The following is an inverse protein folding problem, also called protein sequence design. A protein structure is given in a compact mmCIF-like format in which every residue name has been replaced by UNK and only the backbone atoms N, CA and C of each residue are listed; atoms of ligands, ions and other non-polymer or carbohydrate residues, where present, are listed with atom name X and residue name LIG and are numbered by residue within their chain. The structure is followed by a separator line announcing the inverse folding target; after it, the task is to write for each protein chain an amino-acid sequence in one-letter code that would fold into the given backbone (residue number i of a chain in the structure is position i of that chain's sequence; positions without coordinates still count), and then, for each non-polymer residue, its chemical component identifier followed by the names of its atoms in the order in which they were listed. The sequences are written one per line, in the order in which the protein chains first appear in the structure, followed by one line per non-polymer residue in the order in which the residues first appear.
data_IF_754252468150
#
_entry.id   IF_754252468150
#
_cell.length_a   1.000
_cell.length_b   1.000
_cell.length_c   1.000
_cell.angle_alpha   90.00
_cell.angle_beta   90.00
_cell.angle_gamma   90.00
#
_symmetry.space_group_name_H-M   'P 1'
#
loop_
_entity.id
_entity.type
_entity.pdbx_description
1 polymer ?
#
# COMPACT_ATOMS: atom_id res chain seq x y z
N UNK A 1 6.88 -5.74 -5.41
CA UNK A 1 7.90 -5.41 -6.35
C UNK A 1 7.39 -4.89 -7.83
N UNK A 2 5.93 -4.68 -8.05
CA UNK A 2 5.89 -3.48 -9.10
C UNK A 2 5.78 -2.13 -9.13
N UNK A 3 5.71 -1.62 -7.28
CA UNK A 3 5.62 -0.34 -7.00
C UNK A 3 7.24 0.89 -7.96
N UNK A 4 8.04 -0.10 -7.79
CA UNK A 4 9.70 0.28 -8.63
C UNK A 4 9.19 0.54 -9.80
N UNK A 5 8.75 -0.25 -10.56
CA UNK A 5 8.54 0.14 -11.97
C UNK A 5 8.13 1.07 -12.76
N UNK A 6 6.62 1.19 -11.61
CA UNK A 6 5.75 2.54 -11.46
C UNK A 6 6.73 3.93 -11.41
N UNK A 7 7.18 3.59 -10.02
CA UNK A 7 8.23 5.28 -9.77
C UNK A 7 9.11 5.54 -11.07
N UNK A 8 9.91 4.34 -11.19
CA UNK A 8 10.93 4.84 -12.66
C UNK A 8 10.29 5.42 -13.79
N UNK A 9 9.17 4.38 -14.17
CA UNK A 9 8.41 5.30 -15.16
C UNK A 9 8.01 6.37 -14.88
N UNK A 10 7.23 7.13 -14.07
CA UNK A 10 6.99 8.45 -14.05
C UNK A 10 8.08 9.53 -14.06
N UNK A 11 9.13 9.03 -12.97
CA UNK A 11 10.39 10.03 -13.16
C UNK A 11 11.22 10.05 -14.49
N UNK A 12 10.98 9.20 -15.13
CA UNK A 12 11.61 8.99 -16.75
C UNK A 12 10.46 9.79 -17.85
N UNK A 13 9.49 10.11 -17.57
CA UNK A 13 8.66 10.58 -18.11
C UNK A 13 8.55 12.63 -17.98
N UNK A 14 9.13 13.05 -17.09
CA UNK A 14 9.44 14.40 -16.39
C UNK A 14 11.02 14.71 -16.54
N UNK A 15 11.28 15.51 -17.14
CA UNK A 15 12.71 16.13 -16.93
C UNK A 15 13.69 17.01 -15.91
N UNK A 16 13.09 16.33 -14.82
CA UNK A 16 13.78 16.26 -13.63
C UNK A 16 15.20 15.86 -13.29
N UNK A 17 15.99 16.15 -12.74
CA UNK A 17 17.64 15.57 -12.54
C UNK A 17 17.21 14.49 -10.84
N UNK A 18 16.33 14.67 -10.34
CA UNK A 18 16.07 14.08 -8.95
C UNK A 18 15.20 14.47 -8.20
N UNK A 19 14.15 13.28 -7.40
CA UNK A 19 13.12 13.99 -6.43
C UNK A 19 13.25 13.27 -5.51
N UNK A 20 12.78 13.81 -4.07
CA UNK A 20 12.27 13.35 -2.43
C UNK A 20 11.65 11.93 -2.95
N UNK A 21 11.46 11.29 -2.06
CA UNK A 21 10.63 10.38 -1.78
C UNK A 21 10.15 9.93 -0.30
N UNK A 22 9.47 9.34 -0.14
CA UNK A 22 9.19 9.25 1.63
C UNK A 22 10.07 8.86 2.20
N UNK A 23 11.13 8.47 2.41
CA UNK A 23 12.07 7.44 2.93
C UNK A 23 12.62 8.65 3.68
N UNK A 24 12.65 9.00 4.81
CA UNK A 24 13.57 9.66 6.29
C UNK A 24 13.97 9.08 7.63
N UNK A 25 14.58 9.35 8.47
CA UNK A 25 15.26 8.61 9.64
C UNK A 25 15.15 10.20 10.38
N UNK A 26 14.37 9.64 11.84
CA UNK A 26 14.73 10.70 13.07
C UNK A 26 15.33 10.29 13.92
N UNK A 27 15.59 10.88 15.56
CA UNK A 27 16.21 10.30 16.03
C UNK A 27 16.99 9.00 16.65
N UNK A 28 15.86 8.50 16.34
CA UNK A 28 16.18 6.94 16.58
C UNK A 28 17.63 6.32 15.56
N UNK A 29 18.05 7.05 14.35
CA UNK A 29 18.92 6.21 13.70
C UNK A 29 18.48 5.40 12.61
N UNK A 30 17.25 5.17 12.62
CA UNK A 30 16.79 3.91 11.66
C UNK A 30 15.30 5.02 10.56
N UNK A 31 16.17 3.58 9.37
CA UNK A 31 15.05 4.39 7.86
C UNK A 31 13.79 3.77 7.75
N UNK A 32 12.58 4.92 8.15
CA UNK A 32 11.63 4.56 7.82
C UNK A 32 10.90 5.45 7.05
N UNK A 33 9.76 4.38 5.83
CA UNK A 33 9.10 5.16 5.67
C UNK A 33 7.61 6.38 6.05
N UNK A 34 7.48 7.48 5.24
CA UNK A 34 6.24 8.21 6.01
C UNK A 34 5.29 7.87 5.69
N UNK A 35 5.06 6.53 5.41
CA UNK A 35 3.45 5.63 5.31
C UNK A 35 3.65 4.83 5.91
N UNK A 36 4.90 4.28 6.56
CA UNK A 36 4.94 3.06 8.01
C UNK A 36 3.84 3.02 8.88
N UNK A 37 3.14 4.37 9.32
CA UNK A 37 2.15 4.15 10.07
C UNK A 37 0.95 3.88 9.69
N UNK A 38 0.57 3.67 8.06
CA UNK A 38 -0.72 3.43 7.33
C UNK A 38 -1.01 1.87 7.57
N UNK A 39 -0.26 0.99 8.07
CA UNK A 39 -0.01 -0.48 7.92
C UNK A 39 0.53 -1.04 6.61
N UNK A 40 0.76 -0.37 5.98
CA UNK A 40 1.52 -0.50 4.30
C UNK A 40 2.86 -1.17 4.11
N UNK A 41 3.53 -0.38 5.30
CA UNK A 41 5.19 -0.86 5.56
C UNK A 41 5.29 -1.23 6.77
N UNK A 42 5.57 -2.64 6.74
CA UNK A 42 5.68 -2.94 8.68
C UNK A 42 7.48 -3.79 8.66
N UNK A 43 7.79 -3.49 9.73
CA UNK A 43 8.86 -4.46 10.34
C UNK A 43 9.88 -5.18 9.12
N UNK A 44 10.52 -4.74 8.51
CA UNK A 44 11.57 -5.34 7.38
C UNK A 44 11.17 -5.60 5.72
N UNK A 45 10.67 -3.96 5.58
CA UNK A 45 10.51 -3.77 4.20
C UNK A 45 12.11 -2.74 4.29
N UNK A 46 12.84 -4.03 3.77
CA UNK A 46 14.27 -3.99 3.81
C UNK A 46 14.83 -3.18 2.29
N UNK A 47 13.95 -3.19 1.31
CA UNK A 47 14.53 -2.90 0.02
C UNK A 47 15.30 -1.71 -0.05
N UNK A 48 16.23 -1.33 -0.69
CA UNK A 48 16.82 0.18 -0.15
C UNK A 48 17.93 -0.22 -1.92
N UNK A 49 17.83 0.98 -2.43
CA UNK A 49 17.87 0.55 -4.01
C UNK A 49 19.89 2.33 -3.73
N UNK A 50 20.31 2.40 -2.39
CA UNK A 50 20.88 3.14 -2.37
C UNK A 50 22.20 3.07 -3.77
N UNK A 51 22.55 4.49 -3.55
CA UNK A 51 23.84 4.80 -4.83
C UNK A 51 25.12 4.11 -4.07
N UNK A 52 26.04 4.06 -4.51
CA UNK A 52 27.51 3.48 -4.41
C UNK A 52 27.94 4.59 -2.99
N UNK A 53 28.06 4.02 -2.05
CA UNK A 53 28.53 4.81 -0.81
C UNK A 53 27.56 5.65 -0.09
N UNK A 54 26.03 4.97 -0.21
CA UNK A 54 25.18 5.38 0.28
C UNK A 54 24.30 4.85 1.31
N UNK A 55 24.06 5.25 2.25
CA UNK A 55 23.76 6.46 2.79
C UNK A 55 25.07 7.53 4.03
N UNK A 56 25.48 8.71 3.41
CA UNK A 56 26.51 8.38 3.76
C UNK A 56 26.61 9.87 5.21
N UNK A 57 25.42 10.09 5.38
CA UNK A 57 24.82 11.19 6.76
C UNK A 57 26.38 12.23 6.51
N UNK A 58 26.61 13.03 5.25
CA UNK A 58 27.31 14.10 5.16
C UNK A 58 27.30 15.02 6.00
N UNK A 59 28.32 15.41 6.95
CA UNK A 59 27.77 16.37 8.41
C UNK A 59 27.08 15.91 9.17
N UNK A 60 26.31 14.62 9.11
CA UNK A 60 25.65 14.50 10.58
C UNK A 60 24.04 15.13 10.43
N UNK A 61 23.81 15.71 9.43
CA UNK A 61 22.69 16.66 9.13
C UNK A 61 21.65 15.85 7.85
N UNK A 62 21.75 14.62 7.12
CA UNK A 62 21.13 14.34 5.88
C UNK A 62 20.29 13.21 6.50
N UNK A 63 18.80 13.76 6.53
CA UNK A 63 17.75 12.94 7.01
C UNK A 63 16.51 12.08 6.16
N UNK A 64 16.78 12.96 4.88
CA UNK A 64 15.54 13.02 4.30
C UNK A 64 16.34 12.03 2.77
N UNK A 65 15.75 11.32 1.80
CA UNK A 65 16.01 10.43 0.80
C UNK A 65 15.57 11.13 -0.66
N UNK A 66 16.48 11.36 -1.31
CA UNK A 66 16.27 11.39 -2.89
C UNK A 66 16.94 10.72 -3.98
N UNK A 67 15.85 10.50 -4.58
CA UNK A 67 15.72 9.46 -5.69
C UNK A 67 16.52 10.17 -6.99
N UNK A 68 17.44 9.44 -8.20
CA UNK A 68 18.29 10.12 -9.07
C UNK A 68 17.46 9.74 -10.59
N UNK A 69 17.17 10.45 -11.11
CA UNK A 69 16.45 9.81 -12.71
C UNK A 69 17.06 8.89 -13.58
N UNK A 70 18.25 9.12 -13.03
CA UNK A 70 19.36 8.31 -14.46
C UNK A 70 19.32 7.01 -14.19
N UNK A 71 19.01 6.50 -12.70
CA UNK A 71 19.33 5.24 -12.86
C UNK A 71 18.38 4.85 -11.52
N UNK A 72 17.75 5.78 -11.00
CA UNK A 72 17.05 5.12 -9.60
C UNK A 72 17.81 4.26 -8.63
N UNK A 73 18.76 5.36 -8.74
CA UNK A 73 19.36 5.01 -7.49
C UNK A 73 19.37 6.44 -6.32
N UNK A 74 19.75 5.94 -5.06
CA UNK A 74 18.97 6.83 -3.51
C UNK A 74 20.17 7.20 -2.65
N UNK A 75 20.21 8.74 -2.96
CA UNK A 75 21.55 9.48 -2.31
C UNK A 75 20.34 9.64 -0.49
N UNK A 76 21.18 9.53 0.28
CA UNK A 76 20.21 10.76 1.76
C UNK A 76 21.37 12.12 1.34
N UNK A 77 20.22 12.90 1.76
CA UNK A 77 20.75 14.43 1.84
C UNK A 77 19.68 15.63 2.88
N UNK A 78 20.14 16.79 3.06
CA UNK A 78 19.67 17.68 4.11
C UNK A 78 18.25 17.98 3.77
N UNK A 79 17.54 17.81 4.58
CA UNK A 79 15.81 17.60 4.24
C UNK A 79 15.62 19.11 3.96
N UNK A 80 16.27 19.96 4.27
CA UNK A 80 16.15 21.57 3.84
C UNK A 80 16.85 22.19 2.47
N UNK A 81 16.86 21.41 1.51
CA UNK A 81 17.00 20.92 0.09
C UNK A 81 15.90 21.01 -0.73
N UNK A 82 15.56 21.64 -1.68
CA UNK A 82 14.15 22.38 -2.61
C UNK A 82 14.50 21.57 -3.41
N UNK A 83 13.60 20.44 -3.89
CA UNK A 83 13.41 19.44 -4.82
C UNK A 83 12.22 18.77 -5.42
N UNK A 84 11.76 19.02 -6.52
CA UNK A 84 10.45 17.94 -6.69
C UNK A 84 10.59 16.62 -5.79
N UNK A 85 9.47 16.60 -5.90
CA UNK A 85 8.94 15.26 -4.96
C UNK A 85 7.90 14.14 -5.55
N UNK A 86 7.82 12.98 -5.28
CA UNK A 86 7.15 11.95 -5.60
C UNK A 86 6.09 11.70 -4.63
N UNK A 87 4.70 12.12 -4.76
CA UNK A 87 4.07 11.79 -4.08
C UNK A 87 3.40 9.79 -4.53
N UNK A 88 3.09 9.65 -3.24
CA UNK A 88 1.97 8.27 -3.62
C UNK A 88 0.58 8.65 -3.52
N UNK A 89 -0.43 7.88 -4.49
CA UNK A 89 -1.70 8.46 -4.73
C UNK A 89 -2.42 6.63 -4.92
N UNK A 90 -3.28 6.08 -3.81
CA UNK A 90 -4.01 4.92 -4.19
C UNK A 90 -5.12 5.38 -4.50
N UNK A 91 -5.24 4.68 -5.94
CA UNK A 91 -6.41 4.82 -6.32
C UNK A 91 -7.41 3.53 -6.59
N UNK A 92 -8.51 3.29 -5.50
CA UNK A 92 -9.11 2.25 -5.95
C UNK A 92 -9.89 2.10 -7.32
N UNK A 93 -10.14 1.41 -8.04
CA UNK A 93 -10.77 0.76 -9.19
C UNK A 93 -11.75 0.07 -9.05
N UNK A 94 -13.01 0.20 -9.21
CA UNK A 94 -13.74 -0.84 -9.46
C UNK A 94 -13.86 -1.30 -11.08
N UNK A 95 -14.04 -2.91 -10.88
CA UNK A 95 -14.48 -3.39 -12.34
C UNK A 95 -15.67 -3.63 -12.36
N UNK A 96 -16.51 -3.16 -13.39
CA UNK A 96 -18.01 -3.73 -13.90
C UNK A 96 -18.07 -4.81 -14.90
N UNK A 97 -17.52 -6.08 -14.05
CA UNK A 97 -17.44 -7.68 -14.58
C UNK A 97 -17.48 -8.42 -13.38
N UNK A 98 -18.78 -9.32 -14.38
CA UNK A 98 -19.02 -10.36 -13.16
C UNK A 98 -18.28 -11.31 -13.43
N UNK A 99 -17.39 -11.71 -12.58
CA UNK A 99 -16.63 -12.57 -12.42
C UNK A 99 -16.29 -12.98 -10.98
N UNK A 100 -16.48 -14.36 -10.80
CA UNK A 100 -15.96 -15.40 -9.46
C UNK A 100 -15.00 -14.43 -8.66
N UNK A 101 -15.06 -15.11 -7.65
CA UNK A 101 -13.73 -14.27 -6.91
C UNK A 101 -12.53 -14.67 -6.84
N UNK A 102 -12.18 -15.86 -7.70
CA UNK A 102 -10.88 -16.52 -7.90
C UNK A 102 -10.50 -15.93 -9.01
N UNK A 103 -11.15 -15.14 -10.19
CA UNK A 103 -11.14 -14.99 -11.55
C UNK A 103 -10.86 -13.48 -11.09
N UNK A 104 -11.84 -12.80 -10.87
CA UNK A 104 -11.27 -11.36 -10.08
C UNK A 104 -10.08 -10.89 -9.30
N UNK A 105 -9.48 -12.19 -8.44
CA UNK A 105 -8.38 -12.23 -8.00
C UNK A 105 -6.87 -12.27 -8.62
N UNK A 106 -7.81 -13.33 -9.88
CA UNK A 106 -6.61 -13.50 -10.87
C UNK A 106 -6.34 -11.88 -11.76
N UNK A 107 -7.40 -11.71 -12.53
CA UNK A 107 -7.92 -10.66 -12.93
C UNK A 107 -7.05 -9.35 -12.44
N UNK A 108 -7.31 -9.00 -11.03
CA UNK A 108 -6.41 -8.02 -10.67
C UNK A 108 -5.06 -7.99 -10.23
N UNK A 109 -4.71 -9.02 -10.37
CA UNK A 109 -3.04 -9.49 -10.60
C UNK A 109 -2.44 -9.16 -11.61
N UNK A 110 -3.15 -9.33 -12.55
CA UNK A 110 -2.87 -9.30 -13.66
C UNK A 110 -2.73 -8.44 -14.40
N UNK A 111 -3.62 -7.43 -14.00
CA UNK A 111 -3.73 -6.04 -15.21
C UNK A 111 -3.81 -4.60 -14.02
N UNK A 112 -4.06 -5.14 -12.62
CA UNK A 112 -3.50 -4.32 -11.51
C UNK A 112 -2.70 -4.52 -10.79
N UNK A 113 -3.26 -4.53 -9.45
CA UNK A 113 -2.04 -4.52 -8.27
C UNK A 113 -2.40 -6.06 -7.61
N UNK A 114 -3.93 -5.89 -6.60
CA UNK A 114 -4.44 -7.21 -6.23
C UNK A 114 -5.92 -6.61 -6.17
N UNK A 115 -6.86 -7.54 -5.26
CA UNK A 115 -7.74 -6.94 -4.98
C UNK A 115 -7.76 -6.36 -3.56
N UNK A 116 -8.32 -5.62 -3.46
CA UNK A 116 -8.42 -4.16 -2.39
C UNK A 116 -8.49 -5.09 -0.82
N UNK A 117 -7.98 -5.21 -0.22
CA UNK A 117 -7.38 -5.70 1.69
C UNK A 117 -8.44 -4.14 2.65
N UNK A 118 -9.52 -4.76 3.31
CA UNK A 118 -10.00 -3.25 4.10
C UNK A 118 -9.23 -3.75 5.15
N UNK A 119 -9.02 -2.30 5.65
CA UNK A 119 -7.42 -2.44 6.72
C UNK A 119 -8.05 -1.23 8.03
N UNK A 120 -8.13 -0.40 7.51
CA UNK A 120 -8.51 1.19 8.65
C UNK A 120 -9.82 1.48 8.01
N UNK A 121 -10.58 2.31 8.72
CA UNK A 121 -11.75 2.69 8.78
C UNK A 121 -11.96 4.00 7.28
N UNK A 122 -10.71 4.61 6.99
CA UNK A 122 -10.88 5.29 5.63
C UNK A 122 -10.35 4.64 4.87
N UNK A 123 -9.60 3.37 4.12
CA UNK A 123 -10.15 2.33 3.59
C UNK A 123 -11.52 1.84 3.27
N UNK A 124 -12.37 1.60 4.06
CA UNK A 124 -13.68 1.57 4.36
C UNK A 124 -15.03 2.77 3.95
N UNK A 125 -14.46 3.91 4.08
CA UNK A 125 -14.64 4.86 3.38
C UNK A 125 -14.91 5.25 1.96
N UNK A 126 -13.48 5.32 1.73
CA UNK A 126 -13.27 4.90 0.28
C UNK A 126 -13.46 4.05 -0.83
N UNK A 127 -13.60 2.44 0.25
CA UNK A 127 -14.24 1.53 -0.69
C UNK A 127 -15.70 1.89 -1.04
N UNK A 128 -16.28 2.20 -0.40
CA UNK A 128 -17.94 2.42 0.33
C UNK A 128 -18.20 3.43 -0.77
N UNK A 129 -17.29 4.72 -0.90
CA UNK A 129 -17.64 5.67 -2.23
C UNK A 129 -17.89 4.75 -3.74
N UNK A 130 -16.73 3.78 -3.67
CA UNK A 130 -16.06 3.26 -4.94
C UNK A 130 -17.49 2.25 -5.65
N UNK A 131 -17.54 1.37 -4.83
CA UNK A 131 -18.92 0.60 -4.48
C UNK A 131 -20.32 1.29 -5.14
N UNK A 132 -20.81 2.48 -4.81
CA UNK A 132 -21.80 3.08 -5.04
C UNK A 132 -21.89 3.06 -6.24
N UNK A 133 -21.38 3.04 -7.58
CA UNK A 133 -21.33 2.91 -9.10
C UNK A 133 -21.27 1.29 -9.30
N UNK A 134 -21.31 0.73 -8.79
CA UNK A 134 -21.26 -1.07 -8.80
C UNK A 134 -22.59 -0.88 -10.08
N UNK A 135 -22.58 -1.54 -10.39
CA UNK A 135 -23.81 -2.63 -11.42
C UNK A 135 -24.39 -3.62 -10.68
N UNK A 136 -24.00 -4.33 -9.97
CA UNK A 136 -24.20 -5.00 -8.47
C UNK A 136 -24.58 -4.94 -7.34
N UNK A 137 -25.60 -5.29 -6.50
CA UNK A 137 -25.74 -5.45 -5.34
C UNK A 137 -24.35 -5.25 -4.19
N UNK A 138 -23.56 -6.62 -4.66
CA UNK A 138 -22.15 -6.98 -4.22
C UNK A 138 -21.37 -6.81 -5.08
N UNK A 139 -19.88 -6.37 -4.03
CA UNK A 139 -18.82 -7.08 -5.11
C UNK A 139 -17.93 -7.54 -4.06
N UNK A 140 -17.19 -7.96 -5.05
CA UNK A 140 -15.70 -8.79 -4.39
C UNK A 140 -14.13 -8.13 -3.22
N UNK A 141 -14.34 -7.89 -2.75
CA UNK A 141 -13.09 -7.92 -2.22
C UNK A 141 -12.13 -9.02 -1.92
N UNK A 142 -10.91 -8.45 -1.57
CA UNK A 142 -9.67 -9.52 -1.01
C UNK A 142 -10.17 -10.14 0.49
N UNK A 143 -9.99 -11.19 0.41
CA UNK A 143 -10.09 -11.75 1.95
C UNK A 143 -8.69 -12.08 1.95
N UNK A 144 -7.87 -11.14 3.13
CA UNK A 144 -6.62 -11.48 3.43
C UNK A 144 -6.85 -11.60 5.12
N UNK A 145 -6.44 -12.99 5.43
CA UNK A 145 -6.56 -13.02 7.24
C UNK A 145 -6.15 -12.11 8.25
N UNK A 146 -5.29 -10.85 7.57
CA UNK A 146 -4.53 -10.31 7.96
C UNK A 146 -3.89 -9.12 7.67
N UNK A 147 -4.36 -7.66 7.91
CA UNK A 147 -3.78 -6.51 7.40
C UNK A 147 -2.56 -6.25 7.60
N UNK A 148 -1.92 -7.13 8.60
CA UNK A 148 -0.31 -7.17 8.52
C UNK A 148 0.14 -8.59 7.81
N UNK A 149 0.69 -8.22 6.97
CA UNK A 149 1.29 -9.73 6.71
C UNK A 149 2.43 -10.33 7.81
N UNK A 150 1.45 -11.70 8.33
CA UNK A 150 2.74 -12.52 8.88
C UNK A 150 2.30 -12.85 10.26
N UNK A 151 1.05 -12.34 11.08
CA UNK A 151 1.05 -13.01 12.55
C UNK A 151 -0.22 -14.11 12.57
N UNK A 152 0.27 -15.53 12.60
CA UNK A 152 -0.54 -16.66 12.76
C UNK A 152 -1.53 -16.29 14.63
N UNK A 153 -2.14 -15.66 14.88
CA UNK A 153 -3.50 -15.43 15.76
C UNK A 153 -3.79 -16.79 15.90
N UNK A 154 -3.49 -17.85 16.48
CA UNK A 154 -4.94 -18.90 16.92
C UNK A 154 -5.64 -17.82 18.47
N UNK A 155 -6.87 -17.52 17.75
CA UNK A 155 -7.87 -17.11 18.12
C UNK A 155 -9.33 -16.48 17.54
N UNK A 156 -10.34 -17.43 17.95
CA UNK A 156 -11.75 -17.89 17.13
C UNK A 156 -12.29 -16.07 17.52
N UNK A 157 -12.47 -15.58 16.50
CA UNK A 157 -13.40 -14.39 16.05
C UNK A 157 -15.02 -14.19 16.37
N UNK A 158 -15.46 -15.32 17.32
CA UNK A 158 -16.91 -15.34 17.09
C UNK A 158 -17.72 -14.05 18.14
N UNK A 159 -17.02 -13.58 18.47
CA UNK A 159 -17.75 -11.91 19.39
C UNK A 159 -17.72 -10.92 19.49
N UNK A 160 -16.52 -10.22 18.46
CA UNK A 160 -16.33 -8.66 18.51
C UNK A 160 -16.15 -8.54 17.16
N UNK A 161 -17.57 -8.04 17.11
CA UNK A 161 -17.55 -6.05 15.81
C UNK A 161 -19.55 -6.50 15.55
N UNK A 162 -20.08 -5.70 15.96
CA UNK A 162 -21.46 -5.19 15.12
C UNK A 162 -22.02 -5.29 16.51
N UNK A 163 -22.93 -4.60 16.75
CA UNK A 163 -24.16 -4.07 17.53
C UNK A 163 -24.81 -3.19 16.50
N UNK A 164 -25.83 -3.98 16.19
CA UNK A 164 -26.88 -2.96 14.80
C UNK A 164 -27.07 -3.72 14.09
N UNK A 165 -27.10 -4.86 14.03
CA UNK A 165 -28.08 -5.60 12.55
C UNK A 165 -29.30 -6.57 13.05
N UNK A 166 -30.11 -5.96 12.92
CA UNK A 166 -31.52 -6.99 13.43
C UNK A 166 -31.26 -8.20 12.79
N UNK A 167 -32.57 -9.12 12.97
CA UNK A 167 -32.48 -10.65 13.24
C UNK A 167 -32.47 -11.31 11.84
N UNK A 168 -32.22 -10.29 10.73
CA UNK A 168 -32.19 -10.96 9.50
C UNK A 168 -31.07 -11.61 8.47
N UNK A 169 -29.47 -10.72 9.67
CA UNK A 169 -28.16 -11.59 9.18
C UNK A 169 -27.75 -12.30 9.43
N UNK A 170 -28.24 -13.48 10.30
CA UNK A 170 -27.80 -14.69 10.83
C UNK A 170 -27.43 -16.11 9.84
N UNK A 171 -27.88 -15.82 8.81
CA UNK A 171 -28.22 -17.31 7.71
C UNK A 171 -27.46 -16.74 6.54
N UNK A 172 -26.74 -16.59 6.01
CA UNK A 172 -25.65 -17.88 5.09
C UNK A 172 -24.60 -17.28 5.19
N UNK A 173 -23.23 -17.81 6.10
CA UNK A 173 -22.43 -18.41 5.59
C UNK A 173 -22.00 -19.11 6.03
N UNK A 174 -22.06 -20.63 5.31
CA UNK A 174 -22.09 -22.15 5.45
C UNK A 174 -22.86 -23.08 4.24
N UNK A 175 -21.94 -23.11 3.22
CA UNK A 175 -22.14 -23.57 2.61
C UNK A 175 -21.19 -23.80 1.32
N UNK A 176 -19.84 -24.01 1.48
CA UNK A 176 -19.28 -25.22 0.31
C UNK A 176 -17.75 -25.14 0.41
N UNK A 177 -18.00 -26.63 1.17
CA UNK A 177 -16.74 -27.35 0.63
C UNK A 177 -17.56 -28.90 1.05
N UNK A 178 -16.99 -29.97 0.07
CA UNK A 178 -17.55 -31.28 0.69
C UNK A 178 -16.50 -31.57 1.58
#
# INVERSE_FOLDING_TARGET
MGEMMKLNYTLKKETVEKAWIGLQRDGTREWQWSLADQTFYRDGDTYRHWDSGQPDNKGGIEFCVEIYNSDGYWNDNTCNNSFPFVCYEDKLVLINQSLTWKEALRYCRIHHYDLVSVCTEEMQLWVKEVVQNASTEHVWLGLRHTCAPGLLVLGDWRNDLLPGLGPGARDRVSRLQP
#
